data_IF_389996860502
#
_entry.id   IF_389996860502
#
_cell.length_a   1.000
_cell.length_b   1.000
_cell.length_c   1.000
_cell.angle_alpha   90.00
_cell.angle_beta   90.00
_cell.angle_gamma   90.00
#
_symmetry.space_group_name_H-M   'P 1'
#
loop_
_entity.id
_entity.type
_entity.pdbx_description
1 polymer ?
#
# COMPACT_ATOMS: atom_id res chain seq x y z
N UNK A 1 27.51 16.99 4.08
CA UNK A 1 27.05 15.55 3.58
C UNK A 1 26.00 15.18 3.95
N UNK A 2 24.71 15.14 3.39
CA UNK A 2 23.38 14.74 3.55
C UNK A 2 23.92 12.71 4.46
N UNK A 3 23.51 12.97 5.30
CA UNK A 3 23.31 11.27 5.87
C UNK A 3 22.10 10.24 4.86
N UNK A 4 22.30 10.00 3.67
CA UNK A 4 21.73 9.24 3.32
C UNK A 4 20.62 7.94 4.24
N UNK A 5 20.49 7.91 5.52
CA UNK A 5 20.22 6.74 6.32
C UNK A 5 19.39 7.52 7.29
N UNK A 6 19.17 8.99 7.10
CA UNK A 6 18.04 9.68 7.72
C UNK A 6 16.97 11.04 7.02
N UNK A 7 15.73 10.48 7.08
CA UNK A 7 14.72 11.46 6.87
C UNK A 7 14.11 12.15 7.69
N UNK A 8 14.47 13.70 7.82
CA UNK A 8 13.73 14.30 9.14
C UNK A 8 12.76 14.70 8.74
N UNK A 9 11.84 15.54 9.95
CA UNK A 9 10.59 15.80 9.49
C UNK A 9 9.81 15.32 8.47
N UNK A 10 10.01 14.06 8.53
CA UNK A 10 8.87 13.72 7.72
C UNK A 10 7.44 13.89 7.54
N UNK A 11 6.70 14.19 9.14
CA UNK A 11 5.44 14.76 9.32
C UNK A 11 4.80 16.26 8.23
N UNK A 12 6.22 17.13 8.56
CA UNK A 12 5.84 18.14 8.12
C UNK A 12 6.36 18.23 6.51
N UNK A 13 7.12 17.67 6.03
CA UNK A 13 7.00 17.28 4.73
C UNK A 13 5.79 16.89 3.76
N UNK A 14 4.63 16.33 4.30
CA UNK A 14 3.78 15.38 3.94
C UNK A 14 3.01 16.38 2.72
N UNK A 15 3.25 17.83 2.98
CA UNK A 15 2.22 19.06 1.90
C UNK A 15 2.82 18.92 0.69
N UNK A 16 4.86 18.64 0.53
CA UNK A 16 5.39 18.58 -0.30
C UNK A 16 5.51 16.88 -1.19
N UNK A 17 4.38 15.77 -0.51
CA UNK A 17 4.60 14.50 -1.01
C UNK A 17 3.88 14.35 -2.03
N UNK A 18 4.98 13.34 -2.85
CA UNK A 18 4.20 13.21 -4.18
C UNK A 18 2.88 12.60 -4.52
N UNK A 19 1.58 13.26 -5.19
CA UNK A 19 0.62 12.93 -4.97
C UNK A 19 -0.01 11.16 -6.33
N UNK A 20 -0.36 10.62 -5.87
CA UNK A 20 -0.43 9.38 -5.84
C UNK A 20 -2.04 9.01 -6.34
N UNK A 21 -2.15 8.08 -7.46
CA UNK A 21 -3.38 7.79 -7.32
C UNK A 21 -3.46 6.32 -7.93
N UNK A 22 -4.33 5.78 -7.77
CA UNK A 22 -4.56 4.11 -8.30
C UNK A 22 -5.22 4.07 -9.44
N UNK A 23 -3.91 3.07 -10.21
CA UNK A 23 -4.45 3.34 -12.23
C UNK A 23 -5.36 2.49 -12.21
N UNK A 24 -6.25 2.11 -11.36
CA UNK A 24 -7.41 0.67 -11.59
C UNK A 24 -8.77 1.46 -10.11
N UNK A 25 -7.93 3.01 -9.64
CA UNK A 25 -9.54 3.04 -8.52
C UNK A 25 -9.40 4.70 -8.48
N UNK A 26 -9.73 5.43 -9.12
CA UNK A 26 -10.08 6.49 -8.88
C UNK A 26 -10.01 7.65 -8.20
N UNK A 27 -10.56 6.84 -6.68
CA UNK A 27 -11.41 7.47 -5.64
C UNK A 27 -10.01 6.81 -4.73
N UNK A 28 -9.15 6.11 -5.01
CA UNK A 28 -7.94 6.09 -4.54
C UNK A 28 -6.81 7.04 -4.32
N UNK A 29 -6.22 7.65 -3.73
CA UNK A 29 -5.79 8.70 -3.81
C UNK A 29 -4.91 9.30 -2.96
N UNK A 30 -3.89 9.44 -2.88
CA UNK A 30 -3.12 9.95 -1.56
C UNK A 30 -1.43 10.34 -2.07
N UNK A 31 -1.16 11.03 -1.16
CA UNK A 31 0.11 11.85 -0.99
C UNK A 31 1.06 11.16 -0.01
N UNK A 32 1.98 10.56 -0.83
CA UNK A 32 3.64 9.74 -0.28
C UNK A 32 4.20 10.09 -0.42
N UNK A 33 5.83 9.88 0.65
CA UNK A 33 6.87 10.03 1.18
C UNK A 33 7.81 8.56 1.40
N UNK A 34 8.55 8.27 0.13
CA UNK A 34 9.34 6.77 0.48
C UNK A 34 10.31 7.08 1.51
N UNK A 35 10.50 7.34 2.50
CA UNK A 35 11.28 6.89 3.59
C UNK A 35 11.58 5.58 3.25
N UNK A 36 11.84 4.49 2.82
CA UNK A 36 12.61 3.51 2.79
C UNK A 36 13.48 4.07 1.58
N UNK A 37 13.40 4.71 0.55
CA UNK A 37 13.70 4.72 -0.69
C UNK A 37 14.82 6.09 -0.26
N UNK A 38 14.54 7.07 0.52
CA UNK A 38 14.99 7.72 0.53
C UNK A 38 16.44 8.23 1.87
N UNK A 39 16.30 6.84 2.62
CA UNK A 39 17.22 6.49 3.25
C UNK A 39 18.22 4.65 3.32
N UNK A 40 17.94 4.78 2.07
CA UNK A 40 18.36 3.81 1.46
C UNK A 40 18.23 2.34 1.41
N UNK A 41 17.31 2.28 2.15
CA UNK A 41 16.72 0.76 2.40
C UNK A 41 16.20 -0.32 1.15
N UNK A 42 16.48 -1.25 1.13
CA UNK A 42 16.73 -2.19 -0.19
C UNK A 42 15.55 -3.21 0.07
N UNK A 43 15.43 -3.61 0.98
CA UNK A 43 14.51 -5.42 1.43
C UNK A 43 13.51 -4.91 2.07
N UNK A 44 13.44 -3.58 2.54
CA UNK A 44 11.67 -3.51 3.07
C UNK A 44 11.36 -1.81 2.42
N UNK A 45 10.17 -2.36 1.98
CA UNK A 45 9.63 -0.65 1.61
C UNK A 45 8.77 -0.19 3.12
N UNK A 46 9.15 1.12 2.89
CA UNK A 46 8.28 2.15 3.91
C UNK A 46 7.94 3.76 3.63
N UNK A 47 6.78 3.88 3.52
CA UNK A 47 6.04 4.91 2.97
C UNK A 47 5.21 5.61 3.93
N UNK A 48 5.93 7.38 4.40
CA UNK A 48 4.64 7.87 4.84
C UNK A 48 3.46 8.64 4.03
N UNK A 49 1.73 8.00 3.94
CA UNK A 49 0.87 8.18 3.14
C UNK A 49 0.09 9.20 3.92
N UNK A 50 -0.55 9.84 3.07
CA UNK A 50 -2.06 10.98 3.69
C UNK A 50 -3.14 11.10 2.66
N UNK A 51 -4.07 10.58 3.37
CA UNK A 51 -5.12 9.97 2.75
C UNK A 51 -6.21 11.61 2.96
N UNK A 52 -7.16 12.00 1.83
CA UNK A 52 -8.09 13.02 2.13
C UNK A 52 -9.06 12.33 3.11
N UNK A 53 -10.14 13.42 3.39
CA UNK A 53 -11.51 12.92 4.06
C UNK A 53 -12.18 12.16 2.98
N UNK A 54 -12.59 10.87 2.95
CA UNK A 54 -13.14 10.64 2.10
C UNK A 54 -12.97 9.64 0.88
N UNK A 55 -11.06 9.83 0.34
CA UNK A 55 -10.47 9.23 -0.34
C UNK A 55 -10.36 8.17 0.68
N UNK A 56 -10.10 6.84 -0.81
CA UNK A 56 -9.34 5.39 -0.45
C UNK A 56 -7.91 5.01 -0.65
N UNK A 57 -7.46 4.35 0.04
CA UNK A 57 -6.04 4.04 -0.01
C UNK A 57 -5.31 2.96 -1.24
N UNK A 58 -6.13 1.94 -2.03
CA UNK A 58 -5.96 1.92 -2.79
C UNK A 58 -6.89 0.88 -3.10
N UNK A 59 -7.06 -0.21 -3.99
CA UNK A 59 -8.29 -0.86 -4.16
C UNK A 59 -8.08 -2.32 -3.54
N UNK A 60 -9.16 -2.75 -3.38
CA UNK A 60 -8.96 -3.89 -2.54
C UNK A 60 -8.05 -4.81 -3.08
N UNK A 61 -7.02 -5.82 -2.50
CA UNK A 61 -5.80 -6.47 -2.68
C UNK A 61 -5.64 -7.42 -2.12
N UNK A 62 -5.00 -8.43 -2.21
CA UNK A 62 -4.07 -9.47 -1.40
C UNK A 62 -2.63 -9.66 -2.52
N UNK A 63 -1.64 -9.60 -1.48
CA UNK A 63 -0.16 -9.94 -1.82
C UNK A 63 0.01 -11.54 -1.58
N UNK A 64 0.18 -12.34 -3.01
CA UNK A 64 1.15 -13.89 -2.85
C UNK A 64 2.27 -13.89 -1.77
N UNK A 65 3.31 -12.60 -1.81
CA UNK A 65 4.67 -13.20 -1.43
C UNK A 65 5.22 -12.11 -0.73
N UNK A 66 4.33 -10.81 -0.03
CA UNK A 66 4.55 -9.81 0.48
C UNK A 66 3.77 -9.68 1.53
N UNK A 67 4.18 -9.87 3.32
CA UNK A 67 3.88 -9.39 3.92
C UNK A 67 3.90 -7.77 3.72
N UNK A 68 2.33 -6.84 4.15
CA UNK A 68 2.43 -5.39 4.44
C UNK A 68 2.22 -5.29 5.92
N UNK A 69 2.24 -4.34 6.34
CA UNK A 69 1.41 -3.20 7.79
C UNK A 69 1.68 -2.20 7.63
N UNK A 70 0.12 -1.67 8.33
CA UNK A 70 0.15 -0.06 8.10
C UNK A 70 0.28 -0.09 9.70
N UNK A 71 0.88 1.39 10.41
CA UNK A 71 0.49 1.79 11.46
C UNK A 71 0.09 3.45 11.03
N UNK A 72 -1.16 3.88 12.39
CA UNK A 72 -1.55 5.06 12.03
C UNK A 72 -1.46 6.08 13.01
N UNK A 73 -0.94 7.21 12.42
CA UNK A 73 -0.05 7.95 12.92
C UNK A 73 -1.26 8.92 13.96
N UNK A 74 -2.58 9.76 12.61
CA UNK A 74 -2.92 10.61 12.74
C UNK A 74 -4.40 10.32 12.12
N UNK A 75 -5.43 10.78 12.71
CA UNK A 75 -6.78 10.83 11.99
C UNK A 75 -7.92 9.77 12.24
N UNK A 76 -8.70 8.92 11.67
CA UNK A 76 -9.45 8.13 11.58
C UNK A 76 -9.79 7.98 10.34
N UNK A 77 -9.84 6.12 10.20
CA UNK A 77 -10.23 5.61 8.75
C UNK A 77 -11.09 3.84 9.43
N UNK A 78 -11.55 3.71 7.98
CA UNK A 78 -12.17 2.30 7.78
C UNK A 78 -11.20 1.45 7.07
N UNK A 79 -10.63 -0.06 7.65
CA UNK A 79 -9.85 -0.67 7.30
C UNK A 79 -10.65 -1.93 7.33
N UNK A 80 -11.06 -2.37 5.78
CA UNK A 80 -11.54 -3.62 5.20
C UNK A 80 -10.59 -4.89 5.29
N UNK A 81 -11.06 -5.70 5.52
CA UNK A 81 -10.35 -7.39 5.35
C UNK A 81 -11.43 -8.42 4.93
N UNK A 82 -11.22 -9.12 3.87
CA UNK A 82 -12.62 -9.22 2.57
C UNK A 82 -13.67 -7.79 2.49
N UNK A 83 -14.56 -8.40 2.98
CA UNK A 83 -15.79 -7.58 3.09
C UNK A 83 -15.78 -6.58 4.59
N UNK A 84 -15.39 -7.22 5.42
CA UNK A 84 -15.30 -7.04 6.84
C UNK A 84 -14.84 -5.48 7.37
N UNK A 85 -15.74 -4.65 8.32
CA UNK A 85 -15.26 -3.18 8.19
C UNK A 85 -14.70 -3.17 9.74
N UNK A 86 -13.23 -2.64 9.70
CA UNK A 86 -12.79 -2.30 11.04
C UNK A 86 -12.82 -0.72 11.41
N UNK A 87 -13.09 -0.08 12.08
CA UNK A 87 -13.00 1.45 12.61
C UNK A 87 -11.16 1.23 13.05
N UNK A 88 -10.40 2.41 12.84
CA UNK A 88 -8.84 2.52 13.21
C UNK A 88 -9.19 3.85 13.17
N UNK A 89 -7.84 4.18 14.25
CA UNK A 89 -7.68 5.53 14.23
C UNK A 89 -5.89 5.43 14.94
N UNK A 90 -5.41 6.67 15.51
CA UNK A 90 -4.24 7.22 15.78
C UNK A 90 -3.65 5.72 16.90
N UNK A 91 -2.40 5.45 16.42
CA UNK A 91 -1.93 4.33 17.84
C UNK A 91 -2.28 2.66 17.05
N UNK A 92 -3.09 2.24 16.39
CA UNK A 92 -3.71 1.39 15.49
C UNK A 92 -2.54 0.71 14.97
N UNK A 93 -1.85 -0.43 14.52
CA UNK A 93 -1.47 -1.47 14.17
C UNK A 93 -2.18 -2.39 13.28
N UNK A 94 -2.36 -2.67 12.22
CA UNK A 94 -2.98 -3.97 10.94
C UNK A 94 -1.67 -4.54 10.55
N UNK A 95 -1.51 -5.73 10.43
CA UNK A 95 -0.63 -6.40 9.38
C UNK A 95 -1.79 -7.00 8.84
N UNK A 96 -0.94 -7.45 6.98
CA UNK A 96 -1.55 -8.07 6.07
C UNK A 96 -0.60 -8.87 5.95
N UNK A 97 -0.79 -10.21 6.44
CA UNK A 97 0.06 -11.33 6.06
C UNK A 97 -0.12 -11.84 4.61
N UNK A 98 1.18 -12.36 3.93
CA UNK A 98 1.17 -12.54 2.05
C UNK A 98 0.07 -13.81 2.52
N UNK A 99 -0.95 -13.88 1.21
CA UNK A 99 -1.62 -14.56 0.86
C UNK A 99 -3.17 -14.50 2.12
N UNK A 100 -3.21 -13.49 2.68
CA UNK A 100 -4.35 -13.12 3.48
C UNK A 100 -5.44 -12.45 3.37
N UNK A 101 -6.30 -12.08 4.33
CA UNK A 101 -7.50 -11.29 3.46
C UNK A 101 -7.23 -10.30 2.64
N UNK A 102 -7.80 -10.22 1.81
CA UNK A 102 -7.59 -8.56 0.43
C UNK A 102 -8.11 -7.77 1.34
N UNK A 103 -7.55 -6.39 1.23
CA UNK A 103 -7.74 -5.35 2.09
C UNK A 103 -7.34 -4.14 1.48
N UNK A 104 -8.16 -2.88 1.97
CA UNK A 104 -7.87 -1.60 1.46
C UNK A 104 -8.36 -0.73 3.03
N UNK A 105 -8.28 0.56 2.61
CA UNK A 105 -8.63 1.63 3.99
C UNK A 105 -8.82 2.54 2.98
N UNK A 106 -10.51 3.09 3.65
CA UNK A 106 -10.65 4.22 3.34
C UNK A 106 -10.49 5.54 4.63
N UNK A 107 -10.79 6.78 4.46
CA UNK A 107 -10.59 8.05 5.48
C UNK A 107 -12.05 8.40 5.54
N UNK A 108 -12.62 7.73 6.78
CA UNK A 108 -14.04 7.97 6.86
C UNK A 108 -14.07 9.09 8.13
N UNK A 109 -12.99 9.60 8.14
CA UNK A 109 -13.18 10.91 9.49
C UNK A 109 -13.08 12.75 8.83
N UNK A 110 -13.19 13.17 9.16
CA UNK A 110 -13.10 14.67 9.05
C UNK A 110 -11.77 15.22 8.63
N UNK A 111 -10.72 15.01 9.29
CA UNK A 111 -9.54 14.92 8.94
C UNK A 111 -8.74 14.31 8.30
N UNK A 112 -7.40 14.82 7.57
CA UNK A 112 -6.40 13.70 6.79
C UNK A 112 -5.91 12.55 7.47
N UNK A 113 -6.36 11.49 6.98
CA UNK A 113 -5.78 10.09 7.78
C UNK A 113 -3.84 9.98 7.28
N UNK A 114 -3.25 9.95 8.39
CA UNK A 114 -1.99 9.50 7.88
C UNK A 114 -1.31 8.59 8.67
N UNK A 115 -0.71 7.99 7.84
CA UNK A 115 -0.43 6.50 8.69
C UNK A 115 1.39 6.28 7.86
N UNK A 116 1.87 5.43 8.50
CA UNK A 116 2.61 4.13 7.68
C UNK A 116 2.42 3.45 7.40
N UNK A 117 3.15 2.77 5.66
CA UNK A 117 2.76 1.68 5.31
C UNK A 117 4.32 0.77 5.42
N UNK A 118 4.37 0.17 5.41
CA UNK A 118 5.48 -1.34 5.18
C UNK A 118 5.83 -2.40 4.35
N UNK A 119 6.54 -2.75 4.60
CA UNK A 119 6.61 -4.36 4.14
C UNK A 119 7.44 -4.79 3.29
N UNK A 120 7.63 -5.95 3.03
CA UNK A 120 8.69 -7.11 2.09
C UNK A 120 8.90 -5.98 0.20
N UNK A 121 9.93 -5.87 0.32
CA UNK A 121 10.48 -5.42 -1.46
C UNK A 121 10.55 -6.74 -1.81
N UNK A 122 10.19 -7.47 -2.41
CA UNK A 122 10.25 -8.72 -3.20
C UNK A 122 10.39 -8.74 -4.56
N UNK A 123 11.81 -9.51 -5.30
CA UNK A 123 12.14 -9.33 -6.32
C UNK A 123 11.00 -9.08 -7.52
N UNK A 124 10.00 -10.52 -6.95
CA UNK A 124 8.50 -10.64 -7.47
C UNK A 124 7.53 -10.25 -6.52
N UNK A 125 6.36 -10.09 -6.99
CA UNK A 125 5.12 -10.19 -6.12
C UNK A 125 3.98 -10.76 -7.25
N UNK A 126 2.86 -11.17 -6.83
CA UNK A 126 1.56 -11.45 -7.30
C UNK A 126 0.50 -10.87 -6.60
N UNK A 127 -0.27 -9.84 -6.99
CA UNK A 127 -1.15 -9.03 -6.28
C UNK A 127 -2.64 -9.36 -7.05
N UNK A 128 -3.32 -10.12 -6.25
CA UNK A 128 -5.03 -10.45 -6.63
C UNK A 128 -5.91 -9.05 -6.35
N UNK A 129 -6.74 -8.31 -7.18
CA UNK A 129 -7.58 -7.52 -7.20
C UNK A 129 -9.29 -8.03 -7.07
N UNK A 130 -9.76 -9.19 -6.07
CA UNK A 130 -11.10 -9.92 -6.46
C UNK A 130 -12.23 -9.39 -6.74
N UNK A 131 -12.01 -7.88 -6.67
CA UNK A 131 -13.49 -7.08 -6.62
C UNK A 131 -13.14 -6.47 -8.15
N UNK A 132 -12.37 -6.78 -8.97
CA UNK A 132 -12.03 -6.85 -10.16
C UNK A 132 -11.91 -7.84 -11.25
N UNK A 133 -11.41 -9.06 -10.46
CA UNK A 133 -11.03 -10.51 -11.23
C UNK A 133 -10.25 -10.20 -12.32
N UNK A 134 -9.08 -9.20 -11.56
CA UNK A 134 -8.00 -9.07 -12.12
C UNK A 134 -6.35 -9.55 -11.21
N UNK A 135 -5.73 -9.81 -11.45
CA UNK A 135 -4.28 -9.77 -11.09
C UNK A 135 -2.92 -9.25 -11.77
N UNK A 136 -2.05 -8.53 -11.10
CA UNK A 136 -0.90 -7.75 -11.11
C UNK A 136 0.52 -8.87 -10.91
N UNK A 137 1.18 -9.01 -11.73
CA UNK A 137 2.77 -9.76 -11.79
C UNK A 137 3.45 -8.55 -11.30
N UNK A 138 3.92 -8.15 -10.26
CA UNK A 138 4.89 -7.15 -10.16
C UNK A 138 6.41 -7.63 -10.30
N UNK A 139 7.05 -6.78 -10.46
CA UNK A 139 8.72 -7.35 -10.93
C UNK A 139 9.67 -5.95 -11.06
N UNK A 140 10.44 -6.29 -10.02
CA UNK A 140 11.25 -5.11 -9.56
C UNK A 140 12.07 -4.91 -10.86
N UNK A 141 12.26 -3.32 -11.10
CA UNK A 141 13.15 -3.33 -12.48
C UNK A 141 14.23 -2.25 -12.14
N UNK A 142 15.54 -1.90 -13.03
CA UNK A 142 16.52 -0.92 -12.82
C UNK A 142 15.76 0.70 -12.20
N UNK A 143 14.83 0.78 -13.27
CA UNK A 143 14.01 2.11 -13.20
C UNK A 143 12.83 2.01 -12.30
N UNK A 144 11.56 1.25 -10.86
CA UNK A 144 10.94 0.90 -11.24
C UNK A 144 10.90 -0.48 -10.51
N UNK A 145 8.68 -0.75 -10.99
CA UNK A 145 8.08 -1.78 -11.29
C UNK A 145 7.68 -1.69 -11.95
N UNK A 146 7.42 -2.79 -12.83
CA UNK A 146 6.72 -3.07 -13.97
C UNK A 146 5.47 -3.89 -13.58
N UNK A 147 4.50 -3.46 -13.70
CA UNK A 147 3.30 -4.15 -13.47
C UNK A 147 2.75 -4.94 -14.87
N UNK A 148 2.37 -5.97 -14.55
CA UNK A 148 1.40 -6.80 -15.86
C UNK A 148 0.27 -7.02 -15.53
N UNK A 149 -0.77 -6.10 -16.11
CA UNK A 149 -2.60 -6.92 -15.55
C UNK A 149 -2.77 -7.91 -16.19
N UNK A 150 -3.82 -8.92 -15.72
CA UNK A 150 -4.45 -9.85 -16.51
C UNK A 150 -5.60 -9.95 -15.83
N UNK A 151 -6.56 -10.45 -16.59
CA UNK A 151 -7.68 -10.61 -16.57
C UNK A 151 -7.56 -12.00 -15.49
N UNK A 152 -8.15 -12.66 -14.42
CA UNK A 152 -8.12 -13.98 -13.67
C UNK A 152 -8.41 -15.06 -14.17
N UNK A 153 -9.19 -15.15 -14.89
CA UNK A 153 -9.90 -15.55 -16.06
C UNK A 153 -9.31 -16.40 -17.00
N UNK A 154 -8.25 -15.25 -17.47
CA UNK A 154 -7.19 -16.33 -18.22
C UNK A 154 -6.06 -16.67 -17.87
N UNK A 155 -6.08 -16.95 -16.37
CA UNK A 155 -4.65 -17.05 -15.70
C UNK A 155 -5.04 -18.81 -15.94
N UNK A 156 -4.08 -19.74 -16.43
CA UNK A 156 -4.49 -21.10 -16.44
C UNK A 156 -3.29 -21.80 -15.76
N UNK A 157 -3.93 -21.92 -14.23
CA UNK A 157 -2.80 -22.52 -12.99
C UNK A 157 -2.72 -24.06 -12.98
N UNK A 158 -1.72 -24.55 -13.65
CA UNK A 158 -1.52 -26.77 -13.53
C UNK A 158 -0.40 -26.13 -12.42
N UNK A 159 -1.19 -27.38 -11.12
CA UNK A 159 -0.51 -27.23 -9.90
C UNK A 159 -0.08 -29.15 -10.47
N UNK A 160 1.35 -28.97 -10.28
CA UNK A 160 2.35 -29.94 -10.18
C UNK A 160 2.15 -31.16 -9.06
N UNK A 161 2.25 -32.04 -8.74
CA UNK A 161 2.23 -32.68 -7.61
C UNK A 161 3.82 -32.72 -7.01
#
# INVERSE_FOLDING_TARGET
MSSKHISKNALERTSSAQSIAHPLNPRAKRKTLSLGDETGLRKCAVHLNVVAPGDETTESHVHECVDEFIYIISGKGTVYLDDTAHEVSSGDFIGFPARGPAHWMKNTGTTDLVYLVGGDRAEHDVCDYPHLEKRVYVTQVPDGRRLDFVDIKNVNSVRRP
#
